data_IF_955943609125
#
_entry.id   IF_955943609125
#
_cell.length_a   1.000
_cell.length_b   1.000
_cell.length_c   1.000
_cell.angle_alpha   90.00
_cell.angle_beta   90.00
_cell.angle_gamma   90.00
#
_symmetry.space_group_name_H-M   'P 1'
#
loop_
_entity.id
_entity.type
_entity.pdbx_description
1 polymer ?
#
# COMPACT_ATOMS: atom_id res chain seq x y z
N UNK A 1 39.55 -50.68 25.17
CA UNK A 1 38.74 -51.94 25.34
C UNK A 1 37.48 -50.92 23.79
N UNK A 2 37.47 -51.12 22.98
CA UNK A 2 38.09 -52.58 21.97
C UNK A 2 37.12 -53.74 22.22
N UNK A 3 36.23 -54.37 21.60
CA UNK A 3 35.26 -54.33 20.39
C UNK A 3 34.32 -54.78 20.10
N UNK A 4 33.57 -55.05 18.85
CA UNK A 4 32.75 -55.97 18.71
C UNK A 4 31.70 -54.80 18.36
N UNK A 5 31.41 -54.08 17.15
CA UNK A 5 30.13 -54.36 16.10
C UNK A 5 30.46 -53.44 14.94
N UNK A 6 32.18 -53.25 14.40
CA UNK A 6 32.21 -52.96 13.14
C UNK A 6 32.34 -53.98 11.73
N UNK A 7 32.16 -53.94 10.77
CA UNK A 7 31.71 -54.75 10.02
C UNK A 7 30.54 -55.91 9.35
N UNK A 8 29.75 -55.14 8.69
CA UNK A 8 29.00 -55.26 7.34
C UNK A 8 28.74 -54.19 6.90
N UNK A 9 29.47 -54.09 5.70
CA UNK A 9 29.79 -53.34 4.89
C UNK A 9 29.57 -54.20 3.20
N UNK A 10 29.11 -53.50 2.68
CA UNK A 10 29.12 -54.48 1.22
C UNK A 10 28.17 -55.86 0.54
N UNK A 11 27.09 -55.48 0.46
CA UNK A 11 26.39 -56.09 -0.89
C UNK A 11 25.41 -55.31 -0.94
N UNK A 12 24.99 -54.41 -2.26
CA UNK A 12 24.83 -54.71 -3.68
C UNK A 12 23.40 -54.73 -4.18
N UNK A 13 23.42 -53.52 -4.81
CA UNK A 13 21.77 -53.35 -5.45
C UNK A 13 21.22 -52.70 -5.29
N UNK A 14 20.96 -51.24 -6.06
CA UNK A 14 20.24 -49.96 -6.60
C UNK A 14 18.50 -51.07 -7.37
N UNK A 15 17.43 -50.37 -7.07
CA UNK A 15 16.91 -49.88 -7.81
C UNK A 15 16.64 -48.69 -7.94
N UNK A 16 16.58 -47.84 -9.43
CA UNK A 16 16.15 -46.61 -9.47
C UNK A 16 14.90 -47.03 -9.90
N UNK A 17 13.72 -46.19 -10.14
CA UNK A 17 12.87 -45.94 -10.82
C UNK A 17 11.45 -46.03 -9.98
N UNK A 18 9.99 -45.94 -9.77
CA UNK A 18 9.42 -45.00 -10.52
C UNK A 18 8.43 -44.18 -9.86
N UNK A 19 7.55 -42.90 -10.44
CA UNK A 19 6.57 -41.95 -9.85
C UNK A 19 5.28 -42.65 -9.88
N UNK A 20 4.61 -42.37 -8.45
CA UNK A 20 3.16 -41.59 -8.54
C UNK A 20 2.50 -40.98 -7.38
N UNK A 21 2.80 -40.11 -7.56
CA UNK A 21 1.44 -38.69 -7.37
C UNK A 21 0.40 -39.09 -6.10
N UNK A 22 0.00 -38.30 -5.26
CA UNK A 22 -1.13 -37.64 -4.35
C UNK A 22 -1.32 -38.46 -3.42
N UNK A 23 -2.17 -38.09 -2.21
CA UNK A 23 -2.68 -36.63 -1.22
C UNK A 23 -2.26 -36.75 -0.10
N UNK A 24 -2.55 -35.30 -0.01
CA UNK A 24 -3.41 -34.31 1.21
C UNK A 24 -3.12 -34.96 2.26
N UNK A 25 -2.96 -34.42 3.51
CA UNK A 25 -3.12 -34.23 4.98
C UNK A 25 -2.62 -33.40 5.46
N UNK A 26 -2.86 -31.76 5.34
CA UNK A 26 -2.61 -30.93 5.67
C UNK A 26 -3.99 -30.54 6.55
N UNK A 27 -3.77 -30.38 7.68
CA UNK A 27 -4.41 -30.33 8.96
C UNK A 27 -5.04 -28.58 9.11
N UNK A 28 -5.91 -28.02 8.37
CA UNK A 28 -6.09 -26.60 8.23
C UNK A 28 -6.88 -26.65 9.73
N UNK A 29 -6.45 -25.67 10.22
CA UNK A 29 -7.00 -25.05 11.33
C UNK A 29 -8.07 -23.93 10.65
N UNK A 30 -9.70 -24.47 10.91
CA UNK A 30 -10.74 -23.74 10.67
C UNK A 30 -10.81 -22.42 11.37
N UNK A 31 -10.18 -21.14 10.56
CA UNK A 31 -10.38 -19.68 10.25
C UNK A 31 -11.74 -19.89 10.32
N UNK A 32 -12.54 -19.49 11.19
CA UNK A 32 -14.05 -18.94 11.11
C UNK A 32 -14.06 -18.36 10.21
N UNK A 33 -14.84 -18.43 9.20
CA UNK A 33 -15.27 -17.66 7.73
C UNK A 33 -16.45 -16.74 8.41
N UNK A 34 -16.27 -15.51 8.48
CA UNK A 34 -17.35 -14.33 8.82
C UNK A 34 -17.98 -14.21 7.49
N UNK A 35 -19.35 -15.53 7.14
CA UNK A 35 -20.12 -15.30 6.07
C UNK A 35 -21.09 -14.15 5.87
N UNK A 36 -20.25 -13.36 5.51
CA UNK A 36 -21.11 -11.71 5.31
C UNK A 36 -20.49 -10.96 4.26
N UNK A 37 -20.02 -12.17 2.95
CA UNK A 37 -19.77 -11.79 1.57
C UNK A 37 -20.60 -11.57 0.76
N UNK A 38 -21.92 -10.92 1.10
CA UNK A 38 -23.09 -11.06 0.02
C UNK A 38 -22.34 -10.57 -1.61
N UNK A 39 -22.41 -11.66 -2.50
CA UNK A 39 -21.96 -11.52 -3.76
C UNK A 39 -22.91 -10.51 -4.74
N UNK A 40 -23.38 -9.49 -4.07
CA UNK A 40 -23.31 -8.49 -5.01
C UNK A 40 -22.34 -7.65 -5.62
N UNK A 41 -22.51 -7.61 -7.27
CA UNK A 41 -21.60 -6.78 -7.72
C UNK A 41 -20.92 -5.62 -7.44
N UNK A 42 -19.50 -5.67 -7.42
CA UNK A 42 -18.68 -4.34 -6.88
C UNK A 42 -18.96 -3.21 -7.39
N UNK A 43 -20.44 -2.72 -7.66
CA UNK A 43 -20.82 -1.52 -8.12
C UNK A 43 -21.50 -0.91 -6.71
N UNK A 44 -20.96 0.12 -5.57
CA UNK A 44 -21.80 0.36 -4.72
C UNK A 44 -22.70 0.97 -4.93
N UNK A 45 -23.79 1.30 -4.63
CA UNK A 45 -25.21 1.97 -4.94
C UNK A 45 -24.73 3.61 -5.10
N UNK A 46 -24.33 3.95 -6.36
CA UNK A 46 -24.30 5.61 -6.77
C UNK A 46 -24.94 6.41 -5.31
N UNK A 47 -23.65 6.82 -4.96
CA UNK A 47 -24.42 7.94 -4.07
C UNK A 47 -25.78 9.23 -4.30
N UNK A 48 -26.80 8.96 -3.41
CA UNK A 48 -28.02 9.64 -3.88
C UNK A 48 -27.23 11.04 -3.33
N UNK A 49 -26.46 11.05 -2.63
CA UNK A 49 -26.23 12.79 -2.19
C UNK A 49 -25.76 13.64 -3.10
N UNK A 50 -27.11 14.27 -3.10
CA UNK A 50 -27.52 15.46 -4.02
C UNK A 50 -27.26 16.76 -3.42
N UNK A 51 -27.04 17.42 -2.98
CA UNK A 51 -26.04 18.81 -1.87
C UNK A 51 -27.66 19.20 -2.57
N UNK A 52 -28.88 19.14 -1.26
CA UNK A 52 -29.64 20.20 -1.58
C UNK A 52 -29.37 21.51 -1.08
N UNK A 53 -29.41 22.49 -2.23
CA UNK A 53 -29.28 23.31 -2.71
C UNK A 53 -30.31 24.53 -2.26
N UNK A 54 -29.66 25.59 -1.33
CA UNK A 54 -31.22 26.46 -0.67
C UNK A 54 -31.94 27.12 -1.93
N UNK A 55 -33.13 27.44 -1.61
CA UNK A 55 -33.84 28.09 -3.01
C UNK A 55 -32.98 29.38 -2.79
N UNK A 56 -32.26 29.94 -3.83
CA UNK A 56 -32.04 31.65 -3.45
C UNK A 56 -31.14 31.42 -4.90
N UNK A 57 -30.77 32.82 -5.25
CA UNK A 57 -30.27 33.23 -5.98
C UNK A 57 -28.49 32.53 -6.58
N UNK A 58 -27.73 31.92 -7.05
CA UNK A 58 -26.40 31.14 -7.09
C UNK A 58 -25.37 32.00 -6.42
N UNK A 59 -25.34 32.94 -6.09
CA UNK A 59 -24.30 34.51 -5.54
C UNK A 59 -24.23 34.19 -4.05
N UNK A 60 -26.32 33.94 -3.49
CA UNK A 60 -26.36 33.97 -1.89
C UNK A 60 -26.19 32.44 -1.42
N UNK A 61 -26.24 31.54 -2.81
CA UNK A 61 -25.91 30.09 -2.47
C UNK A 61 -24.08 30.13 -2.29
N UNK A 62 -23.68 30.32 -3.27
CA UNK A 62 -22.25 30.54 -3.01
C UNK A 62 -21.72 31.46 -1.69
N UNK A 63 -22.23 32.73 -1.51
CA UNK A 63 -21.80 33.04 -0.03
C UNK A 63 -22.16 32.54 1.32
N UNK A 64 -23.38 31.87 1.47
CA UNK A 64 -23.47 30.63 2.20
C UNK A 64 -22.50 29.64 2.43
N UNK A 65 -22.13 28.87 1.45
CA UNK A 65 -21.43 27.73 1.36
C UNK A 65 -19.88 28.53 1.66
N UNK A 66 -19.46 29.18 1.17
CA UNK A 66 -17.93 30.14 1.53
C UNK A 66 -18.13 30.58 3.43
N UNK A 67 -19.07 30.87 3.76
CA UNK A 67 -19.46 31.50 5.01
C UNK A 67 -19.28 30.63 6.02
N UNK A 68 -19.93 29.18 5.61
CA UNK A 68 -19.93 27.97 6.06
C UNK A 68 -18.43 27.08 5.93
N UNK A 69 -17.66 27.07 4.91
CA UNK A 69 -16.01 26.40 4.89
C UNK A 69 -15.40 27.46 5.19
N UNK A 70 -15.68 28.74 5.72
CA UNK A 70 -14.58 29.49 6.22
C UNK A 70 -15.04 29.45 8.28
N UNK A 71 -16.46 29.01 8.53
CA UNK A 71 -16.59 27.99 9.48
C UNK A 71 -16.22 27.01 10.13
N UNK A 72 -16.39 25.94 9.39
CA UNK A 72 -15.25 24.94 9.22
C UNK A 72 -14.02 25.17 9.43
N UNK A 73 -12.93 26.32 8.61
CA UNK A 73 -11.88 26.42 8.73
C UNK A 73 -11.43 26.17 10.29
N UNK A 74 -11.69 27.75 10.73
CA UNK A 74 -11.73 28.11 11.97
C UNK A 74 -12.18 27.19 13.27
N UNK A 75 -13.73 26.75 12.85
CA UNK A 75 -13.75 25.27 14.02
C UNK A 75 -12.69 24.03 14.24
N UNK A 76 -11.97 23.98 12.44
CA UNK A 76 -11.44 22.84 12.53
C UNK A 76 -9.42 23.27 13.55
N UNK A 77 -9.18 24.83 13.34
CA UNK A 77 -8.01 24.99 13.70
C UNK A 77 -8.08 25.60 15.16
N UNK A 78 -9.30 25.43 16.10
CA UNK A 78 -9.63 25.49 17.07
C UNK A 78 -9.70 23.65 17.76
N UNK A 79 -10.07 23.33 16.76
CA UNK A 79 -9.99 21.75 17.09
C UNK A 79 -8.77 20.87 16.99
N UNK A 80 -7.72 21.64 16.38
CA UNK A 80 -6.58 20.72 15.89
C UNK A 80 -6.01 21.07 17.71
N UNK A 81 -6.06 21.33 18.31
CA UNK A 81 -5.74 21.77 19.83
C UNK A 81 -6.58 20.97 20.76
N UNK A 82 -8.17 20.79 20.52
CA UNK A 82 -9.05 19.53 21.39
C UNK A 82 -9.24 18.82 20.93
N UNK A 83 -8.23 17.82 21.53
CA UNK A 83 -8.48 16.35 21.70
C UNK A 83 -8.19 15.60 20.58
N UNK A 84 -7.20 15.46 19.68
CA UNK A 84 -7.08 14.35 18.92
C UNK A 84 -7.86 13.10 19.45
N UNK A 85 -8.94 12.76 19.29
CA UNK A 85 -9.64 11.39 19.35
C UNK A 85 -8.78 10.77 18.63
N UNK A 86 -7.90 10.11 19.22
CA UNK A 86 -6.88 9.19 18.27
C UNK A 86 -7.82 7.75 17.40
N UNK A 87 -9.07 7.83 16.44
CA UNK A 87 -9.20 6.46 15.51
C UNK A 87 -8.37 5.67 15.85
N UNK A 88 -7.26 5.03 17.50
CA UNK A 88 -6.29 4.21 16.65
C UNK A 88 -6.11 4.19 18.82
N UNK A 89 -6.24 2.43 18.77
CA UNK A 89 -6.26 1.81 19.87
C UNK A 89 -4.40 2.43 20.40
N UNK A 90 -4.57 2.14 21.95
CA UNK A 90 -2.83 2.01 22.22
C UNK A 90 -2.63 0.81 21.62
N UNK A 91 -3.09 -0.42 21.07
CA UNK A 91 -2.43 -1.72 20.82
C UNK A 91 -2.62 -1.51 19.49
N UNK A 92 -3.15 -0.56 18.90
CA UNK A 92 -2.84 -0.12 17.22
C UNK A 92 -1.76 0.44 17.32
N UNK A 93 -1.44 1.76 17.91
CA UNK A 93 -0.27 2.54 18.12
C UNK A 93 0.93 1.92 18.48
N UNK A 94 1.24 0.70 19.21
CA UNK A 94 2.11 -0.08 19.53
C UNK A 94 1.84 -0.90 18.53
N UNK A 95 1.54 -1.65 17.56
CA UNK A 95 1.49 -2.53 16.47
C UNK A 95 2.29 -1.72 15.05
N UNK A 96 2.03 -0.40 15.09
CA UNK A 96 2.41 0.18 14.33
C UNK A 96 3.77 0.84 14.50
N UNK A 97 3.73 0.87 15.63
CA UNK A 97 6.08 1.34 15.84
C UNK A 97 6.26 -0.23 16.38
N UNK A 98 6.13 -1.24 15.95
CA UNK A 98 6.56 -2.34 15.65
C UNK A 98 7.06 -2.48 13.96
N UNK A 99 5.77 -2.75 13.32
CA UNK A 99 5.82 -2.57 12.11
C UNK A 99 6.66 -1.48 11.38
N UNK A 100 7.23 -0.04 12.53
CA UNK A 100 7.98 0.62 11.61
C UNK A 100 9.26 0.09 12.00
N UNK A 101 9.79 -0.55 12.92
CA UNK A 101 10.99 -0.64 13.57
C UNK A 101 11.45 -2.32 12.80
N UNK A 102 10.87 -2.81 11.97
CA UNK A 102 10.72 -4.32 11.44
C UNK A 102 11.50 -3.34 10.07
N UNK A 103 12.78 -4.17 10.36
CA UNK A 103 13.78 -4.07 8.77
C UNK A 103 13.72 -4.30 7.62
N UNK A 104 12.27 -5.53 7.69
CA UNK A 104 12.79 -6.45 6.90
C UNK A 104 11.56 -6.27 5.88
N UNK A 105 10.71 -4.84 6.41
CA UNK A 105 9.75 -4.43 5.13
C UNK A 105 9.86 -3.00 5.05
N UNK A 106 9.16 -2.78 3.85
CA UNK A 106 9.06 -1.55 2.92
C UNK A 106 8.00 -1.18 2.81
N UNK A 107 7.85 0.40 3.87
CA UNK A 107 6.33 1.24 3.60
C UNK A 107 6.87 2.51 2.82
N UNK A 108 5.63 2.50 1.58
CA UNK A 108 6.20 3.19 0.95
C UNK A 108 4.71 4.08 0.36
N UNK A 109 4.29 5.23 0.25
CA UNK A 109 3.53 5.68 -0.23
C UNK A 109 2.89 5.47 -1.10
N UNK A 110 1.79 4.84 -2.06
CA UNK A 110 1.57 4.41 -3.16
C UNK A 110 1.17 5.86 -3.82
N UNK A 111 1.27 5.88 -5.41
CA UNK A 111 0.71 7.29 -6.16
C UNK A 111 -0.88 6.95 -6.50
N UNK A 112 -1.42 5.99 -6.12
CA UNK A 112 -2.66 5.99 -6.29
C UNK A 112 -3.39 6.15 -4.40
N UNK A 113 -4.50 7.41 -4.64
CA UNK A 113 -5.52 7.92 -4.28
C UNK A 113 -5.15 7.71 -2.28
N UNK A 114 -3.91 8.26 -2.83
CA UNK A 114 -3.20 7.91 -0.61
C UNK A 114 -3.22 7.07 0.22
N UNK A 115 -3.03 5.42 -0.59
CA UNK A 115 -2.58 4.71 -0.70
C UNK A 115 -1.61 4.61 0.51
N UNK A 116 -1.07 3.34 1.04
CA UNK A 116 0.15 2.84 1.42
C UNK A 116 0.54 1.48 0.79
N UNK A 117 1.73 1.42 0.08
CA UNK A 117 2.50 -0.27 -0.26
C UNK A 117 3.51 -0.26 0.98
N UNK A 118 2.82 -1.55 1.53
CA UNK A 118 3.83 -2.49 2.21
C UNK A 118 4.15 -4.01 1.24
N UNK A 119 5.93 -4.43 1.54
CA UNK A 119 6.49 -5.09 0.68
C UNK A 119 7.51 -5.56 1.52
N UNK A 120 8.00 -6.75 1.66
CA UNK A 120 9.38 -7.41 1.52
C UNK A 120 10.33 -6.71 1.52
N UNK A 121 11.54 -6.79 2.19
CA UNK A 121 12.52 -5.36 1.74
C UNK A 121 13.37 -6.33 0.70
N UNK A 122 13.38 -7.90 0.48
CA UNK A 122 14.32 -8.55 -0.14
C UNK A 122 13.48 -8.75 -1.38
N UNK A 123 12.14 -9.20 -1.65
CA UNK A 123 11.16 -8.71 -2.41
C UNK A 123 10.94 -7.15 -3.50
N UNK A 124 11.11 -6.38 -2.63
CA UNK A 124 11.42 -4.83 -3.22
C UNK A 124 12.87 -4.51 -3.68
N UNK A 125 13.52 -4.77 -2.99
CA UNK A 125 15.05 -4.54 -3.43
C UNK A 125 14.75 -5.60 -4.89
N UNK A 126 14.65 -6.74 -5.13
CA UNK A 126 14.71 -7.71 -6.14
C UNK A 126 13.90 -6.62 -7.40
N UNK A 127 12.85 -6.37 -7.26
CA UNK A 127 11.75 -5.71 -7.99
C UNK A 127 12.11 -4.72 -8.50
N UNK A 128 13.02 -3.58 -7.76
CA UNK A 128 14.20 -2.41 -7.93
C UNK A 128 15.02 -3.05 -9.06
N UNK A 129 15.93 -4.04 -8.82
CA UNK A 129 17.04 -4.29 -9.58
C UNK A 129 16.71 -5.24 -11.04
N UNK A 130 15.06 -6.11 -11.09
CA UNK A 130 14.54 -6.28 -12.26
C UNK A 130 14.08 -4.96 -13.09
N UNK A 131 13.71 -3.82 -12.46
CA UNK A 131 13.45 -2.45 -13.18
C UNK A 131 14.37 -2.02 -13.80
N UNK A 132 15.59 -2.08 -12.67
CA UNK A 132 16.93 -0.84 -13.63
C UNK A 132 17.62 -2.08 -14.42
N UNK A 133 17.13 -3.33 -14.65
CA UNK A 133 17.66 -4.18 -15.53
C UNK A 133 17.44 -4.41 -16.86
N UNK A 134 15.93 -3.75 -16.89
CA UNK A 134 15.10 -3.52 -18.40
C UNK A 134 15.90 -2.44 -18.90
N UNK A 135 17.05 -2.53 -20.03
CA UNK A 135 17.48 -1.76 -20.47
C UNK A 135 17.00 -1.14 -21.82
N UNK A 136 15.57 -2.11 -22.89
CA UNK A 136 15.39 -1.69 -23.54
C UNK A 136 14.39 -0.77 -23.44
N UNK A 137 14.29 -0.06 -22.34
CA UNK A 137 13.54 1.28 -22.63
C UNK A 137 13.94 2.36 -21.56
N UNK A 138 15.13 2.78 -20.84
CA UNK A 138 16.03 3.06 -19.97
C UNK A 138 17.07 3.54 -20.71
N UNK A 139 17.21 4.91 -20.99
CA UNK A 139 17.95 5.97 -21.25
C UNK A 139 18.52 6.66 -20.16
N UNK A 140 19.87 6.46 -19.89
CA UNK A 140 20.26 7.48 -18.70
C UNK A 140 20.12 9.02 -19.22
N UNK A 141 19.19 9.40 -18.26
CA UNK A 141 19.40 10.82 -18.93
C UNK A 141 20.61 11.86 -18.13
N UNK A 142 21.12 12.35 -19.20
CA UNK A 142 22.22 13.17 -19.58
C UNK A 142 21.86 14.17 -18.65
N UNK A 143 21.03 14.83 -18.65
CA UNK A 143 20.78 16.07 -17.61
C UNK A 143 19.45 15.70 -17.16
N UNK A 144 19.09 16.45 -15.67
CA UNK A 144 17.76 16.77 -15.57
C UNK A 144 16.79 17.36 -16.25
N UNK A 145 15.42 16.74 -16.66
CA UNK A 145 14.74 17.35 -17.62
C UNK A 145 14.03 18.53 -16.86
N UNK A 146 13.70 18.47 -16.29
CA UNK A 146 12.77 19.23 -15.00
C UNK A 146 13.73 21.16 -15.18
N UNK A 147 14.56 21.16 -15.01
CA UNK A 147 15.46 22.28 -15.44
C UNK A 147 15.17 22.94 -16.15
N UNK A 148 14.60 22.44 -17.38
CA UNK A 148 14.14 23.46 -19.26
C UNK A 148 12.60 23.25 -18.69
N UNK A 149 11.97 22.86 -18.06
CA UNK A 149 10.66 23.21 -17.97
C UNK A 149 10.38 23.88 -16.68
N UNK A 150 11.15 24.31 -15.60
CA UNK A 150 10.94 25.17 -14.65
C UNK A 150 11.52 26.34 -15.23
N UNK A 151 12.66 25.98 -16.22
CA UNK A 151 12.81 27.60 -16.90
C UNK A 151 11.75 28.29 -17.99
N UNK A 152 10.55 27.26 -18.62
CA UNK A 152 9.99 27.39 -19.34
C UNK A 152 8.70 28.06 -18.81
N UNK A 153 8.29 27.87 -17.64
CA UNK A 153 7.72 28.10 -16.82
C UNK A 153 7.91 29.29 -16.16
N UNK A 154 8.78 29.47 -15.57
CA UNK A 154 9.39 30.75 -14.64
C UNK A 154 9.28 32.14 -16.03
N UNK A 155 9.43 31.67 -17.59
CA UNK A 155 10.32 32.42 -18.64
C UNK A 155 8.16 33.15 -18.83
N UNK A 156 7.67 31.89 -18.77
CA UNK A 156 5.98 31.73 -19.53
C UNK A 156 5.37 33.36 -17.81
N UNK A 157 5.50 32.69 -17.20
CA UNK A 157 5.16 34.06 -15.57
C UNK A 157 5.91 35.05 -15.79
N UNK A 158 6.78 35.42 -16.05
CA UNK A 158 7.43 36.76 -16.37
C UNK A 158 6.79 37.30 -17.50
N UNK A 159 6.74 36.97 -18.64
CA UNK A 159 5.78 37.75 -19.88
C UNK A 159 4.31 37.41 -19.88
N UNK A 160 3.78 37.27 -18.69
CA UNK A 160 2.50 37.36 -18.40
C UNK A 160 2.05 39.00 -17.49
N UNK A 161 2.89 39.49 -17.54
CA UNK A 161 2.97 41.36 -17.51
C UNK A 161 3.34 42.15 -18.56
#
# INVERSE_FOLDING_TARGET
MHDLWDLEREAGMMPMLNEEILTDGQFYMEMGVDTDRSEASGCKVKSRFCPQLPPGNKVDVFQALMADDLRNIVRKEKQKHQGCIYNMTKDDWWALQDVQKDKNIVIKASDKWGSIVVMDRNGYSQEIKRQLLIQENSEKLKENPMKEIMRKCHDKLNNWH
#
